data_IF_504211212352
#
_entry.id   IF_504211212352
#
_cell.length_a   1.000
_cell.length_b   1.000
_cell.length_c   1.000
_cell.angle_alpha   90.00
_cell.angle_beta   90.00
_cell.angle_gamma   90.00
#
_symmetry.space_group_name_H-M   'P 1'
#
loop_
_entity.id
_entity.type
_entity.pdbx_description
1 polymer ?
#
# COMPACT_ATOMS: atom_id res chain seq x y z
N UNK A 1 5.86 15.68 56.99
CA UNK A 1 4.56 15.63 55.76
C UNK A 1 4.68 16.26 54.28
N UNK A 2 5.40 16.67 54.07
CA UNK A 2 5.37 18.11 52.54
C UNK A 2 6.44 17.35 51.65
N UNK A 3 7.42 16.15 52.18
CA UNK A 3 8.33 15.94 51.37
C UNK A 3 7.62 14.68 50.65
N UNK A 4 6.81 13.67 51.10
CA UNK A 4 6.35 12.35 50.87
C UNK A 4 5.08 13.05 49.40
N UNK A 5 4.54 14.13 50.18
CA UNK A 5 3.54 14.66 48.74
C UNK A 5 4.01 15.16 47.34
N UNK A 6 5.44 15.20 47.45
CA UNK A 6 6.29 15.76 46.74
C UNK A 6 6.58 14.53 45.60
N UNK A 7 7.05 13.54 46.52
CA UNK A 7 7.26 12.85 45.32
C UNK A 7 6.34 11.65 44.31
N UNK A 8 5.19 11.64 45.19
CA UNK A 8 4.10 10.77 44.34
C UNK A 8 3.86 12.12 43.39
N UNK A 9 3.56 12.95 43.87
CA UNK A 9 3.00 14.22 42.49
C UNK A 9 3.69 13.67 41.52
N UNK A 10 5.42 13.46 41.53
CA UNK A 10 6.20 14.27 40.79
C UNK A 10 6.13 12.49 39.36
N UNK A 11 6.08 11.38 40.74
CA UNK A 11 6.14 10.09 39.65
C UNK A 11 4.67 10.47 38.98
N UNK A 12 3.27 10.33 39.25
CA UNK A 12 2.25 10.67 38.70
C UNK A 12 2.31 11.31 36.96
N UNK A 13 3.37 12.49 37.47
CA UNK A 13 3.73 13.15 36.49
C UNK A 13 4.97 12.63 35.61
N UNK A 14 5.38 12.07 35.81
CA UNK A 14 6.50 11.33 34.75
C UNK A 14 5.35 10.17 34.12
N UNK A 15 4.83 9.34 34.85
CA UNK A 15 3.91 8.13 34.31
C UNK A 15 2.53 8.27 33.44
N UNK A 16 2.06 9.86 33.45
CA UNK A 16 1.59 10.34 32.86
C UNK A 16 2.48 10.84 30.80
N UNK A 17 3.43 11.40 31.26
CA UNK A 17 4.56 11.88 29.99
C UNK A 17 4.46 10.64 29.07
N UNK A 18 4.78 9.43 30.21
CA UNK A 18 5.27 8.41 29.08
C UNK A 18 4.26 7.86 28.57
N UNK A 19 2.81 7.64 29.11
CA UNK A 19 1.38 7.03 28.35
C UNK A 19 1.11 8.18 26.89
N UNK A 20 1.89 9.98 27.15
CA UNK A 20 1.76 10.11 26.00
C UNK A 20 2.60 10.62 24.76
N UNK A 21 3.79 9.47 24.61
CA UNK A 21 4.68 9.02 23.61
C UNK A 21 4.10 7.43 23.09
N UNK A 22 2.98 7.02 23.89
CA UNK A 22 2.62 5.89 23.00
C UNK A 22 1.38 5.64 22.40
N UNK A 23 0.54 7.00 22.55
CA UNK A 23 -0.55 7.50 21.84
C UNK A 23 -0.41 8.06 20.94
N UNK A 24 0.60 8.92 20.68
CA UNK A 24 1.26 9.15 18.90
C UNK A 24 1.67 8.83 18.14
N UNK A 25 1.82 7.33 17.93
CA UNK A 25 2.25 6.55 17.27
C UNK A 25 1.36 5.94 16.71
N UNK A 26 0.07 5.99 16.96
CA UNK A 26 -1.24 5.19 16.48
C UNK A 26 -2.30 6.68 15.27
N UNK A 27 -1.84 7.75 15.52
CA UNK A 27 -2.74 8.63 14.84
C UNK A 27 -2.28 9.56 13.48
N UNK A 28 -1.11 8.69 13.11
CA UNK A 28 -0.89 9.56 11.35
C UNK A 28 -0.80 8.54 10.62
N UNK A 29 -2.22 7.91 10.56
CA UNK A 29 -2.80 7.08 9.12
C UNK A 29 -4.02 7.66 8.77
N UNK A 30 -4.29 8.90 8.90
CA UNK A 30 -5.52 9.48 8.18
C UNK A 30 -4.51 10.58 7.60
N UNK A 31 -4.96 10.10 6.43
CA UNK A 31 -5.33 10.82 4.93
C UNK A 31 -4.58 10.05 3.50
N UNK A 32 -5.56 8.82 3.38
CA UNK A 32 -5.61 8.39 2.19
C UNK A 32 -4.53 8.22 0.88
N UNK A 33 -3.36 8.76 1.42
CA UNK A 33 -2.44 8.66 0.24
C UNK A 33 -2.08 7.23 0.34
N UNK A 34 -2.07 6.16 -0.75
CA UNK A 34 -1.15 5.03 -1.15
C UNK A 34 -0.61 5.37 -2.46
N UNK A 35 0.51 4.41 -1.93
CA UNK A 35 1.98 4.80 -3.06
C UNK A 35 1.41 3.26 -3.96
N UNK A 36 1.43 3.77 -5.07
CA UNK A 36 1.10 2.74 -6.50
C UNK A 36 2.58 2.41 -7.02
N UNK A 37 2.80 1.38 -7.36
CA UNK A 37 4.34 0.77 -7.52
C UNK A 37 4.40 0.89 -9.26
N UNK A 38 4.79 1.33 -9.98
CA UNK A 38 5.01 1.59 -11.71
C UNK A 38 6.70 1.14 -12.09
N UNK A 39 6.86 1.35 -13.42
CA UNK A 39 8.07 1.04 -13.79
C UNK A 39 8.52 2.72 -13.83
N UNK A 40 10.00 2.42 -13.83
CA UNK A 40 10.61 3.59 -14.10
C UNK A 40 11.43 3.80 -15.68
N UNK A 41 10.78 4.95 -15.93
CA UNK A 41 11.81 5.02 -17.26
C UNK A 41 13.26 5.28 -16.92
N UNK A 42 13.81 4.99 -17.65
CA UNK A 42 15.66 4.06 -17.58
C UNK A 42 16.05 5.21 -18.16
N UNK A 43 15.44 6.29 -18.94
CA UNK A 43 16.57 7.09 -19.32
C UNK A 43 15.76 8.56 -18.35
N UNK A 44 15.20 8.44 -17.95
CA UNK A 44 14.76 9.74 -17.00
C UNK A 44 15.69 10.27 -16.02
N UNK A 45 16.17 11.39 -15.96
CA UNK A 45 17.18 11.63 -15.41
C UNK A 45 16.98 11.54 -13.75
N UNK A 46 18.06 10.98 -13.66
CA UNK A 46 17.41 10.14 -12.04
C UNK A 46 18.58 8.76 -11.72
N UNK A 47 18.82 8.26 -12.83
CA UNK A 47 19.04 6.72 -12.89
C UNK A 47 18.72 5.90 -11.35
N UNK A 48 17.78 5.39 -11.21
CA UNK A 48 18.07 4.52 -9.73
C UNK A 48 16.90 3.17 -9.86
N UNK A 49 15.72 3.17 -9.43
CA UNK A 49 15.02 1.66 -8.87
C UNK A 49 14.25 1.57 -10.24
N UNK A 50 14.52 0.12 -10.73
CA UNK A 50 13.33 -0.42 -12.00
C UNK A 50 11.74 0.03 -11.69
N UNK A 51 11.35 -0.40 -10.26
CA UNK A 51 10.47 0.34 -9.79
C UNK A 51 10.62 1.94 -8.72
N UNK A 52 9.04 2.39 -8.97
CA UNK A 52 8.82 3.27 -8.04
C UNK A 52 7.75 4.00 -7.88
N UNK A 53 7.51 4.17 -6.04
CA UNK A 53 5.93 4.66 -6.24
C UNK A 53 5.67 5.84 -6.68
N UNK A 54 4.36 5.78 -7.00
CA UNK A 54 3.51 7.24 -6.97
C UNK A 54 2.41 7.28 -5.86
N UNK A 55 2.76 8.16 -5.20
CA UNK A 55 1.58 8.44 -3.91
C UNK A 55 -0.04 9.01 -4.76
N UNK A 56 -1.16 8.26 -4.57
CA UNK A 56 -2.31 8.53 -5.30
C UNK A 56 -3.35 8.54 -3.96
N UNK A 57 -3.96 9.20 -3.73
CA UNK A 57 -4.76 9.85 -2.92
C UNK A 57 -6.32 9.12 -3.18
N UNK A 58 -6.66 8.05 -2.41
CA UNK A 58 -7.68 7.26 -2.70
C UNK A 58 -8.57 7.56 -1.45
N UNK A 59 -10.09 7.95 -1.60
CA UNK A 59 -11.21 7.55 -0.47
C UNK A 59 -11.19 5.97 -0.09
N UNK A 60 -10.59 5.49 0.82
CA UNK A 60 -11.23 4.26 1.21
C UNK A 60 -11.54 4.47 2.56
N UNK A 61 -12.87 4.87 2.80
CA UNK A 61 -13.28 4.66 4.26
C UNK A 61 -13.04 3.40 5.20
N UNK A 62 -12.93 3.61 6.38
CA UNK A 62 -11.97 2.44 7.48
C UNK A 62 -13.36 1.67 7.64
N UNK A 63 -14.68 1.54 6.88
CA UNK A 63 -15.64 1.26 7.46
C UNK A 63 -15.12 -0.03 5.87
N UNK A 64 -14.68 0.37 4.85
CA UNK A 64 -15.02 -0.75 3.52
C UNK A 64 -14.40 -2.13 3.96
N UNK A 65 -14.94 -3.14 3.30
CA UNK A 65 -14.09 -3.99 3.43
C UNK A 65 -12.94 -4.29 2.49
N UNK A 66 -11.82 -5.34 3.43
CA UNK A 66 -10.63 -5.45 2.77
C UNK A 66 -10.70 -5.88 1.25
N UNK A 67 -11.64 -6.26 0.83
CA UNK A 67 -11.67 -6.47 -0.26
C UNK A 67 -12.19 -5.73 -1.36
N UNK A 68 -12.69 -4.42 -0.97
CA UNK A 68 -13.36 -2.89 -1.47
C UNK A 68 -11.88 -2.34 -1.68
N UNK A 69 -10.97 -2.29 -0.72
CA UNK A 69 -10.07 -0.98 -0.58
C UNK A 69 -8.75 -2.08 -1.61
N UNK A 70 -8.83 -4.04 -1.28
CA UNK A 70 -7.81 -3.87 -2.75
C UNK A 70 -8.49 -4.16 -4.11
N UNK A 71 -9.70 -3.96 -4.00
CA UNK A 71 -10.30 -3.62 -5.83
C UNK A 71 -9.93 -2.06 -5.96
N UNK A 72 -9.89 -1.15 -5.40
CA UNK A 72 -9.97 0.31 -5.05
C UNK A 72 -8.20 0.60 -5.70
N UNK A 73 -7.58 0.05 -4.97
CA UNK A 73 -6.24 -0.20 -5.28
C UNK A 73 -5.69 -0.74 -6.45
N UNK A 74 -6.40 -1.94 -7.02
CA UNK A 74 -6.04 -2.25 -7.87
C UNK A 74 -5.93 -1.72 -9.12
N UNK A 75 -7.82 -1.02 -9.11
CA UNK A 75 -8.28 -0.50 -9.95
C UNK A 75 -7.34 1.05 -10.28
N UNK A 76 -6.90 1.59 -9.79
CA UNK A 76 -5.83 2.67 -9.40
C UNK A 76 -4.83 2.40 -10.79
N UNK A 77 -3.88 1.10 -9.93
CA UNK A 77 -2.78 0.94 -10.30
C UNK A 77 -3.24 0.48 -11.94
N UNK A 78 -4.04 -0.15 -12.29
CA UNK A 78 -4.71 -0.59 -13.88
C UNK A 78 -4.95 0.36 -14.30
N UNK A 79 -5.31 1.48 -14.24
CA UNK A 79 -5.42 2.85 -14.85
C UNK A 79 -4.51 3.62 -15.30
N UNK A 80 -3.21 2.98 -14.99
CA UNK A 80 -1.55 3.56 -15.02
C UNK A 80 -1.29 4.87 -14.22
N UNK A 81 0.57 5.48 -14.55
CA UNK A 81 0.48 6.17 -13.94
C UNK A 81 0.10 7.43 -14.48
N UNK A 82 0.02 8.58 -13.39
CA UNK A 82 -0.05 10.14 -13.78
C UNK A 82 1.31 10.53 -14.21
N UNK A 83 2.23 10.21 -13.98
CA UNK A 83 3.58 10.77 -13.53
C UNK A 83 4.08 10.48 -15.01
N UNK A 84 4.39 11.63 -15.81
CA UNK A 84 4.91 10.54 -17.34
C UNK A 84 6.63 9.92 -17.26
N UNK A 85 7.08 10.26 -16.15
CA UNK A 85 8.86 9.59 -15.93
C UNK A 85 8.24 8.07 -15.32
N UNK A 86 6.80 7.41 -15.35
CA UNK A 86 6.69 6.22 -15.07
C UNK A 86 6.31 5.73 -16.29
N UNK A 87 5.77 4.40 -16.38
CA UNK A 87 5.07 3.88 -17.39
C UNK A 87 4.01 2.28 -16.49
N UNK A 88 3.65 1.28 -16.86
CA UNK A 88 2.56 1.05 -16.05
C UNK A 88 3.57 -0.72 -16.50
N UNK A 89 3.33 -1.39 -15.18
CA UNK A 89 4.17 -2.75 -15.70
C UNK A 89 3.05 -3.84 -16.01
N UNK A 90 1.65 -3.34 -16.03
CA UNK A 90 0.48 -4.12 -16.73
C UNK A 90 0.34 -3.96 -18.02
N UNK A 91 0.14 -4.67 -19.11
CA UNK A 91 -0.73 -4.69 -19.69
C UNK A 91 -1.53 -3.60 -20.78
N UNK A 92 -2.08 -2.87 -21.09
CA UNK A 92 -3.00 -1.94 -21.82
C UNK A 92 -4.43 -2.94 -21.94
N UNK A 93 -5.47 -2.71 -21.32
CA UNK A 93 -6.99 -3.58 -21.56
C UNK A 93 -6.76 -4.97 -20.57
N UNK A 94 -5.37 -4.54 -19.62
CA UNK A 94 -6.00 -5.50 -18.56
C UNK A 94 -6.84 -5.85 -17.73
N UNK A 95 -7.93 -6.44 -17.25
CA UNK A 95 -8.89 -6.23 -16.33
C UNK A 95 -9.13 -7.15 -15.59
N UNK A 96 -9.42 -6.90 -14.79
CA UNK A 96 -9.88 -7.63 -13.19
C UNK A 96 -10.95 -8.24 -13.44
N UNK A 97 -10.96 -9.66 -13.56
CA UNK A 97 -12.05 -10.93 -13.84
C UNK A 97 -12.78 -11.38 -12.34
N UNK A 98 -11.71 -11.50 -11.38
CA UNK A 98 -12.23 -11.75 -9.84
C UNK A 98 -11.28 -11.80 -9.14
N UNK A 99 -11.84 -11.29 -7.66
CA UNK A 99 -10.97 -10.68 -6.55
C UNK A 99 -11.88 -11.43 -5.67
N UNK A 100 -11.08 -12.17 -4.22
CA UNK A 100 -11.38 -12.37 -3.37
C UNK A 100 -10.41 -12.74 -2.30
N UNK A 101 -10.54 -12.17 -1.09
CA UNK A 101 -9.20 -11.95 0.48
C UNK A 101 -10.13 -12.72 1.24
N UNK A 102 -8.91 -13.90 1.48
CA UNK A 102 -9.45 -14.88 1.93
C UNK A 102 -7.83 -15.29 3.17
N UNK A 103 -8.30 -15.24 4.52
CA UNK A 103 -7.76 -14.74 5.47
C UNK A 103 -6.68 -13.05 5.40
N UNK A 104 -5.29 -12.88 5.10
CA UNK A 104 -4.42 -11.94 4.91
C UNK A 104 -4.30 -11.99 2.80
N UNK A 105 -4.56 -13.14 2.32
CA UNK A 105 -4.27 -13.23 1.21
C UNK A 105 -5.36 -12.75 -0.08
N UNK A 106 -5.19 -11.61 -0.41
CA UNK A 106 -6.03 -11.43 -2.10
C UNK A 106 -5.49 -12.34 -3.03
N UNK A 107 -6.43 -12.82 -3.65
CA UNK A 107 -6.43 -13.62 -4.78
C UNK A 107 -6.79 -12.85 -6.01
N UNK A 108 -6.23 -12.97 -6.73
CA UNK A 108 -6.67 -11.92 -7.88
C UNK A 108 -6.82 -12.79 -9.57
N UNK A 109 -7.54 -12.60 -10.09
CA UNK A 109 -7.96 -13.06 -11.76
C UNK A 109 -8.02 -11.69 -12.72
N UNK A 110 -6.89 -11.96 -13.59
CA UNK A 110 -6.76 -11.06 -14.19
C UNK A 110 -7.08 -11.12 -15.66
N UNK A 111 -7.88 -10.28 -16.29
CA UNK A 111 -7.79 -10.98 -18.02
C UNK A 111 -6.45 -11.58 -19.15
N UNK A 112 -7.07 -12.00 -20.43
CA UNK A 112 -5.82 -12.79 -20.90
C UNK A 112 -4.46 -11.95 -21.22
N UNK A 113 -5.06 -10.70 -21.27
CA UNK A 113 -3.81 -9.71 -21.48
C UNK A 113 -2.86 -9.87 -20.91
N UNK A 114 -2.62 -10.12 -19.67
CA UNK A 114 -2.16 -10.21 -18.62
C UNK A 114 -1.05 -11.75 -18.56
N UNK A 115 -1.63 -12.30 -18.80
CA UNK A 115 -0.94 -14.13 -19.08
C UNK A 115 -0.28 -14.01 -20.64
N UNK A 116 0.14 -12.46 -21.02
CA UNK A 116 0.74 -12.21 -22.36
C UNK A 116 2.38 -11.75 -21.55
N UNK A 117 2.34 -11.47 -20.46
CA UNK A 117 3.83 -11.41 -19.80
C UNK A 117 4.57 -12.53 -19.57
N UNK A 118 5.49 -12.15 -19.49
CA UNK A 118 6.89 -13.87 -19.68
C UNK A 118 8.06 -12.93 -18.98
N UNK A 119 8.35 -13.98 -18.24
CA UNK A 119 10.24 -13.58 -17.72
C UNK A 119 10.44 -12.49 -16.57
N UNK A 120 11.11 -11.19 -16.94
CA UNK A 120 11.57 -9.84 -16.20
C UNK A 120 10.34 -9.55 -16.07
N UNK A 121 9.32 -8.96 -17.14
CA UNK A 121 8.34 -8.25 -17.37
C UNK A 121 7.12 -8.70 -16.33
N UNK A 122 6.53 -10.09 -16.55
CA UNK A 122 5.34 -10.43 -15.45
C UNK A 122 6.39 -10.36 -14.25
N UNK A 123 7.63 -10.93 -13.91
CA UNK A 123 8.12 -10.42 -12.32
C UNK A 123 8.17 -8.96 -12.02
N UNK A 124 8.15 -8.04 -12.68
CA UNK A 124 8.08 -6.91 -12.47
C UNK A 124 6.78 -6.43 -12.29
N UNK A 125 5.76 -6.85 -13.32
CA UNK A 125 4.15 -6.41 -12.91
C UNK A 125 3.64 -7.11 -11.54
N UNK A 126 3.89 -8.45 -11.49
CA UNK A 126 3.94 -9.24 -10.28
C UNK A 126 4.58 -8.21 -8.74
N UNK A 127 5.73 -7.67 -8.88
CA UNK A 127 5.88 -7.01 -7.96
C UNK A 127 5.16 -5.97 -7.50
N UNK A 128 5.29 -5.30 -9.00
CA UNK A 128 4.19 -3.60 -8.47
C UNK A 128 2.72 -4.17 -8.12
N UNK A 129 2.46 -5.27 -8.53
CA UNK A 129 0.97 -5.09 -7.66
C UNK A 129 1.24 -5.60 -6.60
N UNK A 130 2.23 -6.54 -6.07
CA UNK A 130 2.26 -6.58 -4.29
C UNK A 130 2.46 -6.02 -3.70
N UNK A 131 3.57 -5.02 -3.90
CA UNK A 131 3.86 -3.77 -2.96
C UNK A 131 2.61 -2.70 -2.85
N UNK A 132 1.81 -2.49 -4.37
CA UNK A 132 1.02 -1.85 -4.15
C UNK A 132 -0.63 -2.61 -2.69
N UNK A 133 -0.21 -3.85 -3.15
CA UNK A 133 -2.04 -4.31 -2.41
C UNK A 133 -1.07 -4.34 -1.02
N UNK A 134 0.08 -4.83 -1.06
CA UNK A 134 0.77 -5.24 0.93
C UNK A 134 0.74 -4.05 1.90
N UNK A 135 0.53 -2.85 1.48
CA UNK A 135 0.70 -2.00 2.06
C UNK A 135 -1.25 -1.78 2.84
N UNK A 136 -1.81 -3.04 2.65
CA UNK A 136 -3.21 -2.90 3.03
C UNK A 136 -2.80 -3.36 4.84
N UNK A 137 -3.14 -3.17 5.62
CA UNK A 137 -3.03 -4.20 7.12
C UNK A 137 -3.32 -5.25 7.06
N UNK A 138 -4.37 -6.04 6.23
CA UNK A 138 -5.14 -6.99 6.22
C UNK A 138 -4.52 -7.62 5.20
N UNK A 139 -3.32 -7.27 4.03
CA UNK A 139 -2.67 -7.90 2.85
C UNK A 139 -1.27 -8.28 3.21
N UNK A 140 -0.98 -9.72 3.20
CA UNK A 140 0.04 -9.92 3.58
C UNK A 140 0.64 -10.83 2.36
N UNK A 141 -0.26 -11.20 1.76
CA UNK A 141 0.31 -12.41 0.09
C UNK A 141 -0.82 -12.07 -0.66
N UNK A 142 -0.03 -11.75 -1.73
CA UNK A 142 -1.16 -11.73 -3.42
C UNK A 142 -0.92 -13.24 -4.32
N UNK A 143 -2.00 -13.72 -4.72
CA UNK A 143 -2.13 -14.61 -5.98
C UNK A 143 -2.69 -13.98 -7.20
N UNK A 144 -1.64 -14.38 -8.19
CA UNK A 144 -2.54 -13.61 -9.33
C UNK A 144 -2.52 -14.67 -10.38
N UNK A 145 -3.62 -14.87 -11.20
CA UNK A 145 -3.41 -15.68 -12.10
C UNK A 145 -4.60 -15.12 -13.12
N UNK A 146 -4.38 -15.50 -14.60
CA UNK A 146 -4.93 -14.83 -15.52
C UNK A 146 -5.34 -16.06 -16.50
#
# INVERSE_FOLDING_TARGET
>A
MRRRLSLTAALVLLLSLLCACAAQHAQEMDENGYELYFLSDPNSAGGGDAIRAQEKRLVLDGAMETEDCVRALLEALLAGPDEPSLSSPIPEGTALKSLKVSGRRAQIDLSAQYARLTGIDLSLADYCITLTLTQLPNVNAVSITA
#
